data_IF_504406680176
#
_entry.id   IF_504406680176
#
_cell.length_a   1.000
_cell.length_b   1.000
_cell.length_c   1.000
_cell.angle_alpha   90.00
_cell.angle_beta   90.00
_cell.angle_gamma   90.00
#
_symmetry.space_group_name_H-M   'P 1'
#
loop_
_entity.id
_entity.type
_entity.pdbx_description
1 polymer ?
#
# COMPACT_ATOMS: atom_id res chain seq x y z
N UNK A 1 -22.37 12.06 -7.91
CA UNK A 1 -21.71 10.44 -8.17
C UNK A 1 -21.09 10.12 -9.12
N UNK A 2 -19.90 11.37 -8.69
CA UNK A 2 -19.11 11.84 -9.80
C UNK A 2 -17.46 11.12 -10.17
N UNK A 3 -17.28 10.15 -9.60
CA UNK A 3 -16.31 9.34 -9.62
C UNK A 3 -16.25 8.14 -9.08
N UNK A 4 -17.67 6.96 -9.40
CA UNK A 4 -17.34 5.67 -9.20
C UNK A 4 -16.05 4.97 -8.90
N UNK A 5 -14.87 5.08 -10.05
CA UNK A 5 -14.37 4.53 -10.03
C UNK A 5 -12.88 4.92 -8.91
N UNK A 6 -13.29 5.87 -8.09
CA UNK A 6 -12.59 5.88 -6.74
C UNK A 6 -12.42 5.69 -5.40
N UNK A 7 -13.70 4.85 -5.38
CA UNK A 7 -14.13 4.49 -4.38
C UNK A 7 -13.13 3.06 -3.91
N UNK A 8 -13.19 1.63 -4.61
CA UNK A 8 -12.81 0.05 -4.41
C UNK A 8 -11.56 0.40 -3.81
N UNK A 9 -10.70 1.35 -4.23
CA UNK A 9 -9.46 0.85 -3.91
C UNK A 9 -9.01 1.32 -2.20
N UNK A 10 -9.32 3.24 -2.40
CA UNK A 10 -9.41 4.24 -1.38
C UNK A 10 -10.06 3.85 -0.41
N UNK A 11 -11.15 3.40 -0.45
CA UNK A 11 -11.77 2.25 0.37
C UNK A 11 -11.15 1.22 1.60
N UNK A 12 -10.62 0.40 0.49
CA UNK A 12 -9.61 -0.57 1.18
C UNK A 12 -8.70 -0.27 1.90
N UNK A 13 -7.73 0.86 1.43
CA UNK A 13 -6.67 1.49 1.87
C UNK A 13 -7.49 2.32 3.35
N UNK A 14 -8.67 2.98 3.15
CA UNK A 14 -8.87 4.00 4.38
C UNK A 14 -9.19 2.80 5.63
N UNK A 15 -9.86 1.29 5.29
CA UNK A 15 -10.37 0.24 6.23
C UNK A 15 -9.10 -0.24 6.81
N UNK A 16 -7.80 -0.68 5.76
CA UNK A 16 -6.38 -1.32 6.97
C UNK A 16 -6.17 -0.15 7.24
N UNK A 17 -5.98 1.10 7.03
CA UNK A 17 -5.25 2.45 7.74
C UNK A 17 -6.56 2.29 9.45
N UNK A 18 -7.40 2.36 9.30
CA UNK A 18 -8.49 1.83 10.52
C UNK A 18 -8.52 0.79 11.22
N UNK A 19 -8.06 -0.20 10.83
CA UNK A 19 -7.83 -1.43 11.48
C UNK A 19 -6.46 -1.40 12.38
N UNK A 20 -5.49 -1.04 11.36
CA UNK A 20 -4.09 -1.20 11.83
C UNK A 20 -4.23 0.44 13.19
N UNK A 21 -5.00 1.10 13.11
CA UNK A 21 -5.15 2.30 14.48
C UNK A 21 -6.06 1.50 15.07
N UNK A 22 -6.43 0.68 15.41
CA UNK A 22 -7.46 0.08 16.73
C UNK A 22 -6.68 -0.99 17.15
N UNK A 23 -5.68 -1.53 16.22
CA UNK A 23 -4.67 -2.44 16.93
C UNK A 23 -3.23 -1.55 17.80
N UNK A 24 -3.27 -0.37 17.91
CA UNK A 24 -2.37 0.46 18.11
C UNK A 24 -1.26 0.94 17.22
N UNK A 25 -0.97 0.60 16.27
CA UNK A 25 -0.09 0.96 15.12
C UNK A 25 -0.52 2.35 14.37
N UNK A 26 -0.03 3.46 14.83
CA UNK A 26 -0.47 4.64 14.50
C UNK A 26 0.07 5.29 13.25
N UNK A 27 -0.65 4.71 12.16
CA UNK A 27 -0.14 5.05 10.97
C UNK A 27 -1.38 6.47 10.22
N UNK A 28 -0.89 7.22 9.37
CA UNK A 28 -1.68 7.79 8.91
C UNK A 28 -1.63 7.19 7.36
N UNK A 29 -1.99 7.95 6.28
CA UNK A 29 -3.31 7.23 5.25
C UNK A 29 -1.47 7.75 3.90
N UNK A 30 -0.89 8.22 4.35
CA UNK A 30 0.54 8.49 3.74
C UNK A 30 1.72 7.48 4.17
N UNK A 31 1.74 7.32 5.09
CA UNK A 31 2.81 6.59 5.67
C UNK A 31 2.01 4.90 5.74
N UNK A 32 0.99 5.17 5.69
CA UNK A 32 0.23 3.67 5.05
C UNK A 32 0.65 3.15 3.63
N UNK A 33 0.54 4.15 3.28
CA UNK A 33 0.78 3.87 1.54
C UNK A 33 2.28 3.47 0.99
N UNK A 34 2.97 4.34 1.74
CA UNK A 34 4.25 4.87 1.83
C UNK A 34 4.93 3.58 2.55
N UNK A 35 5.16 3.17 3.53
CA UNK A 35 5.90 2.73 4.98
C UNK A 35 5.34 0.83 4.57
N UNK A 36 3.88 1.35 4.91
CA UNK A 36 3.50 -0.45 5.11
C UNK A 36 3.17 -1.02 4.26
N UNK A 37 2.73 -0.49 3.01
CA UNK A 37 2.18 -1.24 1.78
C UNK A 37 2.90 -1.11 0.78
N UNK A 38 3.31 -2.36 -0.13
CA UNK A 38 4.31 -2.65 -0.77
C UNK A 38 3.14 -3.04 -2.41
N UNK A 39 2.97 -2.23 -3.25
CA UNK A 39 2.60 -2.62 -4.38
C UNK A 39 3.07 -3.91 -5.35
N UNK A 40 2.51 -4.61 -5.43
CA UNK A 40 3.04 -5.53 -6.67
C UNK A 40 2.24 -5.64 -8.03
N UNK A 41 2.42 -5.84 -8.82
CA UNK A 41 2.24 -5.63 -10.78
C UNK A 41 1.58 -7.20 -10.64
N UNK A 42 0.74 -7.80 -11.05
CA UNK A 42 -0.03 -8.97 -11.82
C UNK A 42 0.58 -8.69 -12.50
N UNK A 43 0.80 -10.44 -12.84
CA UNK A 43 0.89 -11.32 -13.97
C UNK A 43 -0.06 -12.20 -14.51
N UNK A 44 -1.18 -12.13 -14.02
CA UNK A 44 -2.24 -12.79 -14.46
C UNK A 44 -2.79 -12.06 -15.81
N UNK A 45 -3.31 -13.07 -16.74
CA UNK A 45 -3.79 -12.72 -18.15
C UNK A 45 -5.34 -12.45 -17.80
N UNK A 46 -5.97 -13.36 -16.53
CA UNK A 46 -7.24 -13.37 -16.42
C UNK A 46 -8.16 -11.94 -16.13
N UNK A 47 -9.30 -11.20 -16.43
CA UNK A 47 -10.02 -10.07 -16.03
C UNK A 47 -10.20 -10.46 -14.25
N UNK A 48 -9.69 -9.28 -13.74
CA UNK A 48 -9.96 -9.53 -12.47
C UNK A 48 -11.05 -8.96 -12.03
N UNK A 49 -11.57 -9.79 -10.90
CA UNK A 49 -13.04 -9.54 -10.33
C UNK A 49 -13.36 -8.20 -9.95
N UNK A 50 -11.82 -7.68 -9.05
CA UNK A 50 -12.12 -6.48 -8.41
C UNK A 50 -10.72 -5.46 -8.72
N UNK A 51 -11.00 -4.78 -7.94
CA UNK A 51 -9.85 -3.55 -8.20
C UNK A 51 -8.11 -4.34 -7.33
N UNK A 52 -8.82 -5.10 -6.28
CA UNK A 52 -7.40 -5.83 -5.60
C UNK A 52 -7.68 -6.89 -5.74
N UNK A 53 -6.14 -7.40 -6.18
CA UNK A 53 -6.11 -9.01 -6.98
C UNK A 53 -5.89 -9.55 -5.74
N UNK A 54 -4.80 -9.16 -5.08
CA UNK A 54 -4.10 -10.08 -4.05
C UNK A 54 -4.12 -8.98 -2.84
N UNK A 55 -4.08 -9.63 -1.55
CA UNK A 55 -3.64 -9.27 -0.28
C UNK A 55 -2.77 -10.38 -0.06
N UNK A 56 -1.39 -10.15 0.74
CA UNK A 56 -0.44 -10.48 1.05
C UNK A 56 0.64 -9.97 2.63
N UNK A 57 1.13 -10.50 3.35
CA UNK A 57 2.40 -10.26 4.25
C UNK A 57 3.73 -10.85 4.14
N UNK A 58 4.74 -9.97 4.44
CA UNK A 58 5.52 -10.25 5.23
C UNK A 58 6.00 -9.95 6.65
N UNK A 59 6.60 -11.06 7.26
CA UNK A 59 7.06 -12.27 7.17
C UNK A 59 5.44 -13.43 6.45
N UNK A 60 5.87 -14.02 5.55
CA UNK A 60 4.33 -14.97 4.69
C UNK A 60 4.24 -16.09 5.61
N UNK A 61 4.63 -16.05 6.80
CA UNK A 61 4.51 -17.33 8.43
C UNK A 61 3.02 -16.58 8.89
N UNK A 62 2.65 -15.13 9.01
CA UNK A 62 1.06 -15.19 9.11
C UNK A 62 0.18 -14.97 8.33
N UNK A 63 -0.45 -16.41 9.37
CA UNK A 63 -1.67 -16.62 8.50
C UNK A 63 -2.71 -16.58 9.43
N UNK A 64 -2.75 -15.50 10.45
CA UNK A 64 -3.93 -15.15 10.98
C UNK A 64 -4.15 -13.38 11.24
N UNK A 65 -4.87 -12.57 11.00
CA UNK A 65 -4.81 -11.15 11.47
C UNK A 65 -4.13 -11.13 12.59
N UNK A 66 -3.85 -11.72 13.67
CA UNK A 66 -3.12 -11.17 14.81
C UNK A 66 -1.92 -11.74 15.04
N UNK A 67 -1.60 -12.55 14.34
CA UNK A 67 0.08 -12.78 14.22
C UNK A 67 0.71 -11.83 13.26
N UNK A 68 0.02 -11.27 12.03
CA UNK A 68 0.30 -9.87 11.60
C UNK A 68 0.77 -8.87 12.19
N UNK A 69 -0.38 -8.32 12.77
CA UNK A 69 -0.59 -7.30 13.92
C UNK A 69 0.66 -7.51 15.08
N UNK A 70 0.55 -8.58 15.57
CA UNK A 70 2.20 -8.93 16.62
C UNK A 70 3.33 -8.55 16.00
N UNK A 71 3.31 -9.50 14.61
CA UNK A 71 4.88 -9.21 13.93
C UNK A 71 4.92 -7.72 13.53
N UNK A 72 3.71 -6.87 13.03
CA UNK A 72 3.93 -5.24 12.72
C UNK A 72 4.52 -4.26 13.88
N UNK A 73 4.05 -5.10 14.94
CA UNK A 73 4.32 -4.28 16.36
C UNK A 73 6.16 -4.58 16.97
N UNK A 74 6.28 -6.04 16.87
CA UNK A 74 7.60 -6.57 17.04
C UNK A 74 8.66 -6.08 16.20
N UNK A 75 8.17 -6.22 14.82
CA UNK A 75 9.57 -5.83 13.95
C UNK A 75 9.07 -4.93 13.12
N UNK A 76 9.25 -3.37 13.25
CA UNK A 76 9.06 -1.95 12.51
C UNK A 76 9.32 -2.81 10.99
N UNK A 77 9.35 -3.58 10.23
CA UNK A 77 9.49 -4.14 8.99
C UNK A 77 9.19 -4.93 8.44
N UNK A 78 7.44 -4.87 8.95
CA UNK A 78 6.48 -6.21 8.10
C UNK A 78 6.22 -5.10 7.47
N UNK A 79 5.96 -5.55 6.14
CA UNK A 79 5.11 -4.83 5.15
C UNK A 79 4.10 -6.14 4.64
N UNK A 80 3.04 -5.02 4.45
CA UNK A 80 1.66 -5.74 3.47
C UNK A 80 1.46 -5.50 2.00
N UNK A 81 1.73 -6.40 1.18
CA UNK A 81 1.71 -6.44 -0.17
C UNK A 81 0.74 -6.77 -0.67
N UNK A 82 -0.18 -5.78 -1.39
CA UNK A 82 -1.21 -5.55 -1.91
C UNK A 82 -1.40 -5.37 -3.92
N UNK A 83 -1.69 -6.22 -4.71
CA UNK A 83 -1.84 -6.40 -5.92
C UNK A 83 -2.99 -5.73 -6.53
N UNK A 84 -2.92 -4.18 -6.90
CA UNK A 84 -3.95 -3.38 -7.39
C UNK A 84 -3.90 -4.09 -9.10
N UNK A 85 -5.53 -4.75 -9.17
CA UNK A 85 -5.97 -5.22 -10.50
C UNK A 85 -5.89 -3.96 -11.54
N UNK A 86 -6.11 -2.40 -10.73
CA UNK A 86 -6.09 -1.64 -12.35
C UNK A 86 -4.83 -0.63 -12.62
N UNK A 87 -3.67 -1.02 -11.80
CA UNK A 87 -2.57 -0.21 -12.06
C UNK A 87 -1.53 -1.57 -12.62
N UNK A 88 -1.64 -1.96 -13.64
CA UNK A 88 -0.64 -2.66 -14.01
C UNK A 88 0.19 -2.38 -15.09
N UNK A 89 1.37 -2.06 -15.07
CA UNK A 89 2.57 -2.65 -16.00
C UNK A 89 2.68 -3.69 -17.03
N UNK A 90 2.24 -4.71 -16.11
CA UNK A 90 2.59 -5.84 -16.94
C UNK A 90 0.84 -6.95 -16.72
N UNK A 91 0.54 -7.60 -16.76
CA UNK A 91 -0.98 -8.71 -17.01
C UNK A 91 -2.15 -7.84 -18.22
N UNK A 92 -3.20 -8.68 -17.51
CA UNK A 92 -4.20 -8.02 -18.75
C UNK A 92 -4.67 -6.29 -18.53
N UNK A 93 -4.02 -5.55 -17.93
CA UNK A 93 -4.49 -4.12 -17.94
C UNK A 93 -2.99 -3.76 -18.28
N UNK A 94 -1.72 -4.40 -18.94
CA UNK A 94 -0.50 -3.91 -19.30
C UNK A 94 -0.37 -2.64 -19.68
N UNK A 95 0.47 -1.50 -19.01
CA UNK A 95 1.20 -0.63 -20.96
C UNK A 95 2.55 -1.41 -20.90
N UNK A 96 2.69 -2.25 -21.12
CA UNK A 96 3.96 -2.98 -22.03
C UNK A 96 3.10 -3.88 -22.42
N UNK A 97 4.18 -4.61 -24.02
CA UNK A 97 3.27 -5.75 -25.17
C UNK A 97 2.77 -7.03 -23.76
N UNK A 98 2.55 -8.20 -24.25
CA UNK A 98 1.90 -8.84 -23.42
C UNK A 98 3.08 -10.03 -23.78
N UNK A 99 3.67 -10.39 -24.81
CA UNK A 99 4.61 -11.11 -24.52
C UNK A 99 6.36 -10.81 -23.52
N UNK A 100 6.03 -9.73 -22.94
CA UNK A 100 7.11 -9.42 -21.65
C UNK A 100 6.43 -9.70 -20.70
N UNK A 101 5.09 -9.38 -20.21
CA UNK A 101 4.33 -10.33 -19.37
C UNK A 101 4.89 -12.04 -19.04
N UNK A 102 4.36 -12.38 -20.23
CA UNK A 102 4.80 -14.19 -20.31
C UNK A 102 5.88 -14.65 -19.85
N UNK A 103 7.40 -13.66 -20.63
CA UNK A 103 8.57 -14.07 -20.36
C UNK A 103 8.81 -13.91 -18.90
N UNK A 104 8.17 -12.86 -18.00
CA UNK A 104 8.16 -12.54 -17.03
C UNK A 104 7.30 -13.38 -15.72
N UNK A 105 6.65 -14.42 -16.41
CA UNK A 105 5.67 -14.84 -15.72
C UNK A 105 6.68 -16.29 -15.92
N UNK A 106 6.95 -16.54 -17.03
CA UNK A 106 7.80 -17.73 -17.22
C UNK A 106 8.92 -18.16 -16.39
N UNK A 107 9.95 -16.98 -16.06
CA UNK A 107 11.06 -16.63 -15.39
C UNK A 107 10.60 -16.89 -14.35
N UNK A 108 9.27 -16.03 -13.82
CA UNK A 108 8.97 -16.70 -12.47
C UNK A 108 8.79 -17.90 -11.54
N UNK A 109 8.02 -18.58 -12.98
CA UNK A 109 7.66 -19.86 -12.68
C UNK A 109 8.96 -20.55 -12.89
N UNK A 110 9.49 -20.79 -13.36
CA UNK A 110 11.15 -21.86 -13.91
C UNK A 110 11.96 -21.94 -13.12
N UNK A 111 12.52 -19.95 -13.07
CA UNK A 111 13.83 -19.85 -12.80
C UNK A 111 13.62 -19.36 -11.44
N UNK A 112 11.95 -19.27 -10.51
CA UNK A 112 12.00 -18.56 -9.44
C UNK A 112 12.83 -16.86 -9.16
N UNK A 113 12.75 -16.26 -10.93
CA UNK A 113 13.31 -15.24 -10.76
C UNK A 113 12.42 -13.76 -10.60
N UNK A 114 12.07 -13.30 -9.34
CA UNK A 114 11.37 -12.38 -9.25
C UNK A 114 11.87 -10.81 -9.53
N UNK A 115 13.08 -10.82 -9.50
CA UNK A 115 13.72 -9.53 -9.92
C UNK A 115 13.48 -8.58 -10.75
N UNK A 116 12.75 -9.03 -12.33
CA UNK A 116 12.50 -8.01 -13.02
C UNK A 116 10.98 -8.31 -12.93
N UNK A 117 9.93 -8.23 -11.75
CA UNK A 117 9.03 -8.15 -11.29
C UNK A 117 8.81 -6.86 -10.68
N UNK A 118 10.07 -7.41 -9.30
CA UNK A 118 10.30 -6.25 -8.56
C UNK A 118 11.01 -4.84 -9.27
N UNK A 119 11.67 -5.13 -9.90
CA UNK A 119 12.18 -3.69 -10.64
C UNK A 119 10.84 -3.43 -10.80
N UNK A 120 9.76 -3.45 -11.51
CA UNK A 120 8.75 -3.24 -12.15
C UNK A 120 7.61 -2.52 -11.14
N UNK A 121 7.56 -3.27 -9.67
CA UNK A 121 6.74 -2.79 -8.76
C UNK A 121 7.12 -1.42 -8.35
N UNK A 122 8.84 -1.32 -8.30
CA UNK A 122 9.03 -0.17 -7.32
C UNK A 122 8.79 1.54 -8.19
N UNK A 123 8.32 1.02 -9.40
CA UNK A 123 7.57 2.26 -10.32
C UNK A 123 6.18 2.29 -9.74
N UNK A 124 5.56 1.34 -9.84
CA UNK A 124 4.21 1.12 -9.43
C UNK A 124 3.98 1.58 -7.58
N UNK A 125 5.05 1.66 -7.07
CA UNK A 125 5.44 1.94 -5.31
C UNK A 125 4.96 3.62 -5.48
N UNK A 126 5.96 3.77 -6.74
CA UNK A 126 6.03 5.26 -5.95
C UNK A 126 4.50 6.39 -7.07
N UNK A 127 4.33 5.57 -8.21
CA UNK A 127 2.79 6.32 -8.81
C UNK A 127 1.64 6.13 -8.03
N UNK A 128 1.27 4.69 -7.60
CA UNK A 128 0.48 4.96 -6.34
C UNK A 128 0.45 5.82 -4.98
N UNK A 129 2.04 6.14 -4.23
CA UNK A 129 2.11 6.77 -3.24
C UNK A 129 1.75 8.30 -3.70
N UNK A 130 1.94 8.79 -5.21
CA UNK A 130 1.72 10.32 -5.54
C UNK A 130 0.47 10.24 -5.79
N UNK A 131 -0.39 9.79 -6.52
CA UNK A 131 -1.02 9.79 -7.17
C UNK A 131 -2.25 9.77 -6.12
N UNK A 132 -1.81 8.80 -4.94
CA UNK A 132 -2.88 8.53 -3.86
C UNK A 132 -2.95 9.28 -2.84
N UNK A 133 -1.55 10.24 -2.54
CA UNK A 133 -0.86 11.35 -1.44
C UNK A 133 -2.29 11.99 -1.14
N UNK A 134 -2.80 11.66 -0.20
CA UNK A 134 -4.20 12.17 0.23
C UNK A 134 -3.43 13.79 0.00
N UNK A 135 -4.42 14.99 -0.84
CA UNK A 135 -4.05 16.24 -0.58
C UNK A 135 -3.88 16.46 0.96
N UNK A 136 -2.61 16.99 1.00
CA UNK A 136 -1.46 17.26 2.22
C UNK A 136 -2.90 18.41 2.94
N UNK A 137 -3.10 17.67 4.13
CA UNK A 137 -3.86 18.81 4.93
C UNK A 137 -3.08 19.98 5.05
N UNK A 138 -3.62 21.40 3.90
CA UNK A 138 -3.21 22.19 4.04
C UNK A 138 -3.97 22.85 5.21
N UNK A 139 -2.99 22.67 6.45
CA UNK A 139 -3.53 23.82 7.57
C UNK A 139 -3.37 24.74 7.22
N UNK A 140 -4.72 25.00 6.64
CA UNK A 140 -5.03 26.92 7.26
C UNK A 140 -5.07 26.97 8.51
N UNK A 141 -3.78 27.26 9.37
CA UNK A 141 -3.23 27.56 10.44
C UNK A 141 -2.31 28.69 10.58
N UNK A 142 -2.18 29.57 9.72
CA UNK A 142 -2.11 30.63 9.26
C UNK A 142 -2.76 31.86 10.47
N UNK A 143 -1.95 31.66 11.92
CA UNK A 143 -1.98 33.06 12.77
C UNK A 143 -3.07 32.63 13.69
N UNK A 144 -3.09 32.14 15.11
CA UNK A 144 -3.19 32.30 16.29
C UNK A 144 -2.16 31.86 17.33
N UNK A 145 -1.35 32.36 17.73
CA UNK A 145 -0.12 32.23 19.19
C UNK A 145 -1.00 32.63 19.93
N UNK A 146 -0.89 31.92 20.97
CA UNK A 146 -0.44 32.96 22.56
C UNK A 146 -1.08 32.01 23.13
N UNK A 147 -0.04 31.60 24.24
CA UNK A 147 -0.18 31.07 25.68
C UNK A 147 -0.81 29.74 26.53
N UNK A 148 -0.28 28.53 26.03
CA UNK A 148 0.07 28.17 27.77
C UNK A 148 1.18 27.34 27.69
N UNK A 149 2.43 28.20 28.38
CA UNK A 149 3.50 27.62 28.38
C UNK A 149 3.66 28.04 30.31
N UNK A 150 3.94 27.14 31.05
CA UNK A 150 4.51 27.63 32.13
C UNK A 150 3.33 27.20 33.73
N UNK A 151 2.96 25.72 34.15
CA UNK A 151 2.80 25.54 34.90
C UNK A 151 4.33 25.04 35.39
N UNK A 152 5.17 25.60 36.34
CA UNK A 152 6.37 25.14 36.49
C UNK A 152 6.37 25.61 38.14
N UNK A 153 6.32 24.72 39.00
CA UNK A 153 6.86 24.56 40.39
C UNK A 153 6.50 25.51 41.20
N UNK A 154 5.54 25.20 43.00
CA UNK A 154 5.94 25.16 43.94
C UNK A 154 7.04 25.69 44.51
N UNK A 155 7.19 26.92 45.14
CA UNK A 155 6.99 26.57 46.73
C UNK A 155 5.97 27.50 47.40
#
# INVERSE_FOLDING_TARGET
MDEPQRFHFIQAVRILVRWLRQAGLSYDHEQALCQVLRFQNSLSLSFPASQIEALGAQPATCETDIELLRAMREAPGTKIFLTPAFLGLLGVNAGLPLHRTERISAAQRWDRDDSTRAFIDLFSQRMVAMFFKPGASIAWSTGSTWVARMVSCRC
#
